data_IF_885466222229
#
_entry.id   IF_885466222229
#
_cell.length_a   1.000
_cell.length_b   1.000
_cell.length_c   1.000
_cell.angle_alpha   90.00
_cell.angle_beta   90.00
_cell.angle_gamma   90.00
#
_symmetry.space_group_name_H-M   'P 1'
#
loop_
_entity.id
_entity.type
_entity.pdbx_description
1 polymer ?
#
# COMPACT_ATOMS: atom_id res chain seq x y z
N UNK A 1 24.92 5.66 12.79
CA UNK A 1 24.55 5.82 11.43
C UNK A 1 24.09 7.00 11.20
N UNK A 2 22.74 7.44 11.69
CA UNK A 2 22.27 8.71 10.99
C UNK A 2 22.80 9.94 11.44
N UNK A 3 23.42 9.86 13.05
CA UNK A 3 23.91 10.63 13.28
C UNK A 3 25.44 11.14 12.63
N UNK A 4 26.28 9.78 11.92
CA UNK A 4 27.22 10.05 11.34
C UNK A 4 27.03 9.54 9.68
N UNK A 5 25.91 10.44 9.50
CA UNK A 5 25.67 10.68 8.05
C UNK A 5 25.52 9.27 7.19
N UNK A 6 25.87 7.90 7.79
CA UNK A 6 25.87 6.96 6.55
C UNK A 6 24.86 6.66 5.52
N UNK A 7 23.32 7.11 6.86
CA UNK A 7 21.78 6.71 6.29
C UNK A 7 21.08 8.00 6.44
N UNK A 8 20.21 8.23 5.68
CA UNK A 8 19.57 9.74 6.21
C UNK A 8 18.09 9.42 6.74
N UNK A 9 17.84 8.14 6.67
CA UNK A 9 16.43 7.72 7.39
C UNK A 9 16.20 5.97 7.59
N UNK A 10 15.46 5.71 8.90
CA UNK A 10 15.60 4.77 9.31
C UNK A 10 13.83 4.70 9.59
N UNK A 11 13.51 3.15 9.26
CA UNK A 11 12.25 2.74 9.36
C UNK A 11 11.94 0.71 10.11
N UNK A 12 10.98 1.02 10.43
CA UNK A 12 10.85 -0.48 10.90
C UNK A 12 9.57 -1.34 9.95
N UNK A 13 10.26 -2.96 10.25
CA UNK A 13 9.18 -3.26 9.27
C UNK A 13 8.36 -4.82 10.13
N UNK A 14 7.52 -5.36 9.82
CA UNK A 14 6.69 -6.02 11.12
C UNK A 14 6.55 -5.77 12.04
N UNK A 15 6.57 -4.28 12.37
CA UNK A 15 5.85 -4.19 13.79
C UNK A 15 4.50 -3.77 14.53
N UNK A 16 3.51 -3.87 15.21
CA UNK A 16 2.77 -3.47 15.57
C UNK A 16 2.56 -1.75 15.89
N UNK A 17 1.80 -1.45 16.35
CA UNK A 17 2.19 0.69 17.38
C UNK A 17 2.47 0.61 18.71
N UNK A 18 2.82 -0.05 19.46
CA UNK A 18 3.77 -0.42 20.34
C UNK A 18 5.51 -0.77 20.20
N UNK A 19 5.53 -1.64 18.95
CA UNK A 19 6.92 -1.76 18.28
C UNK A 19 7.51 -0.19 17.49
N UNK A 20 5.94 0.42 16.73
CA UNK A 20 6.39 1.76 16.31
C UNK A 20 7.13 2.72 17.73
N UNK A 21 6.36 2.93 18.81
CA UNK A 21 6.64 3.92 20.50
C UNK A 21 7.50 3.34 20.64
N UNK A 22 8.41 1.76 20.47
CA UNK A 22 9.78 1.70 21.28
C UNK A 22 10.61 2.16 20.38
N UNK A 23 10.40 2.05 19.04
CA UNK A 23 11.49 2.10 17.89
C UNK A 23 11.63 3.75 17.79
N UNK A 24 10.86 4.87 18.22
CA UNK A 24 10.51 5.81 18.15
C UNK A 24 11.19 6.92 19.25
N UNK A 25 11.47 6.28 20.65
CA UNK A 25 12.63 6.44 21.96
C UNK A 25 13.85 6.48 20.81
N UNK A 26 14.25 5.45 19.70
CA UNK A 26 15.73 5.25 19.62
C UNK A 26 15.89 6.40 18.20
N UNK A 27 14.80 6.60 17.57
CA UNK A 27 15.43 7.33 16.48
C UNK A 27 14.29 7.85 15.77
N UNK A 28 14.27 8.78 15.05
CA UNK A 28 12.94 9.06 14.28
C UNK A 28 12.43 8.42 13.13
N UNK A 29 11.48 7.25 12.93
CA UNK A 29 10.46 6.44 12.50
C UNK A 29 10.48 7.19 11.21
N UNK A 30 11.00 6.89 10.22
CA UNK A 30 10.24 7.72 8.83
C UNK A 30 9.15 6.73 8.19
N UNK A 31 9.43 5.11 8.11
CA UNK A 31 8.54 4.58 7.37
C UNK A 31 8.41 3.43 8.01
N UNK A 32 7.37 2.63 8.18
CA UNK A 32 6.85 0.77 8.51
C UNK A 32 6.97 0.26 7.42
N UNK A 33 7.15 -1.00 6.81
CA UNK A 33 6.67 -1.96 6.36
C UNK A 33 6.08 -3.16 6.72
N UNK A 34 4.74 -3.23 6.41
CA UNK A 34 4.14 -4.57 6.72
C UNK A 34 3.25 -5.15 5.94
N UNK A 35 3.00 -6.29 5.90
CA UNK A 35 2.00 -6.85 5.20
C UNK A 35 0.55 -6.31 5.45
N UNK A 36 -0.03 -5.43 3.94
CA UNK A 36 -1.19 -5.03 3.49
C UNK A 36 -1.84 -5.23 1.99
N UNK A 37 -3.00 -5.71 2.11
CA UNK A 37 -3.49 -5.33 1.00
C UNK A 37 -4.90 -5.50 0.71
N UNK A 38 -5.86 -5.70 -0.36
CA UNK A 38 -6.96 -5.66 0.06
C UNK A 38 -7.72 -6.80 0.39
N UNK A 39 -7.10 -7.97 0.71
CA UNK A 39 -7.60 -9.16 1.10
C UNK A 39 -6.99 -9.31 2.76
N UNK A 40 -5.62 -8.66 3.06
CA UNK A 40 -4.90 -9.04 4.28
C UNK A 40 -4.99 -7.55 5.25
N UNK A 41 -5.67 -6.99 5.92
CA UNK A 41 -5.77 -5.58 6.43
C UNK A 41 -5.62 -5.63 7.97
N UNK A 42 -4.46 -6.71 8.32
CA UNK A 42 -3.65 -7.01 9.84
C UNK A 42 -3.08 -6.04 10.14
N UNK A 43 -2.72 -5.05 9.79
CA UNK A 43 -2.04 -3.77 9.99
C UNK A 43 -2.81 -2.58 9.82
N UNK A 44 -4.43 -2.80 9.65
CA UNK A 44 -5.00 -1.13 9.57
C UNK A 44 -4.61 -0.75 10.48
N UNK A 45 -4.56 -1.02 11.95
CA UNK A 45 -4.11 -0.58 13.03
C UNK A 45 -3.01 0.47 13.14
N UNK A 46 -1.86 -0.19 12.64
CA UNK A 46 -0.99 0.16 12.59
C UNK A 46 -0.61 1.48 11.25
N UNK A 47 -1.22 1.44 9.96
CA UNK A 47 -1.94 2.02 9.01
C UNK A 47 -2.21 3.69 9.27
N UNK A 48 -3.47 3.65 10.25
CA UNK A 48 -4.11 5.15 11.04
C UNK A 48 -2.88 5.43 12.27
N UNK A 49 -2.57 4.41 12.58
CA UNK A 49 -0.99 4.80 13.51
C UNK A 49 0.05 5.89 12.61
N UNK A 50 0.43 5.35 11.46
CA UNK A 50 1.47 5.99 10.34
C UNK A 50 0.60 7.13 9.92
N UNK A 51 -0.48 6.98 9.42
CA UNK A 51 -1.07 8.67 9.26
C UNK A 51 -1.25 9.35 10.00
N UNK A 52 -1.29 9.10 11.19
CA UNK A 52 -1.72 10.14 12.47
C UNK A 52 -0.27 10.87 13.07
N UNK A 53 0.36 10.38 12.81
CA UNK A 53 2.11 10.60 13.08
C UNK A 53 2.88 11.39 11.90
N UNK A 54 2.38 11.15 10.48
CA UNK A 54 2.90 11.53 9.21
C UNK A 54 4.36 10.50 9.02
N UNK A 55 4.20 9.02 9.20
CA UNK A 55 5.21 8.02 9.01
C UNK A 55 4.33 7.43 7.46
N UNK A 56 5.63 7.57 6.61
CA UNK A 56 5.14 6.55 5.47
C UNK A 56 4.47 5.05 5.83
N UNK A 57 3.79 4.57 5.20
CA UNK A 57 3.24 2.83 5.22
C UNK A 57 3.64 2.14 3.98
N UNK A 58 4.36 1.55 4.09
CA UNK A 58 5.00 0.53 3.02
C UNK A 58 4.12 -0.76 2.94
N UNK A 59 3.49 -0.99 1.99
CA UNK A 59 2.88 -1.94 2.42
C UNK A 59 3.26 -3.25 1.86
N UNK A 60 4.01 -4.63 1.61
CA UNK A 60 4.44 -5.39 1.53
C UNK A 60 3.29 -6.54 1.31
N UNK A 61 3.91 -7.28 -0.20
CA UNK A 61 2.71 -8.12 -0.58
C UNK A 61 1.01 -7.51 -1.06
N UNK A 62 1.24 -6.49 -1.69
CA UNK A 62 0.42 -5.32 -2.35
C UNK A 62 -0.88 -5.54 -2.73
N UNK A 63 -0.19 -6.38 -4.31
CA UNK A 63 -1.19 -7.41 -5.21
C UNK A 63 -1.46 -8.71 -4.75
N UNK A 64 -1.00 -9.28 -3.54
CA UNK A 64 -1.33 -10.64 -3.05
C UNK A 64 -0.97 -11.93 -4.05
N UNK A 65 -0.02 -12.02 -4.54
CA UNK A 65 0.85 -12.86 -5.81
C UNK A 65 -0.28 -13.18 -6.80
N UNK A 66 -0.91 -11.78 -7.38
CA UNK A 66 -1.98 -11.84 -8.40
C UNK A 66 -3.63 -12.40 -8.08
N UNK A 67 -3.48 -13.11 -6.89
CA UNK A 67 -4.73 -13.67 -5.93
C UNK A 67 -5.77 -12.77 -5.98
N UNK A 68 -5.75 -11.51 -5.79
CA UNK A 68 -7.04 -10.40 -6.15
C UNK A 68 -7.89 -10.25 -7.29
N UNK A 69 -7.30 -10.90 -8.49
CA UNK A 69 -8.23 -11.02 -9.60
C UNK A 69 -9.26 -12.07 -9.81
N UNK A 70 -9.57 -12.53 -8.59
CA UNK A 70 -10.97 -13.29 -8.44
C UNK A 70 -12.31 -12.81 -10.00
N UNK A 71 -12.56 -13.57 -10.91
CA UNK A 71 -13.69 -13.28 -11.88
C UNK A 71 -14.82 -12.09 -11.07
N UNK A 72 -15.54 -11.67 -11.69
CA UNK A 72 -16.64 -10.83 -11.04
C UNK A 72 -16.88 -10.34 -9.83
N UNK A 73 -15.65 -9.82 -9.29
CA UNK A 73 -15.21 -8.69 -8.17
C UNK A 73 -15.67 -7.29 -8.62
N UNK A 74 -15.44 -6.82 -7.84
CA UNK A 74 -15.87 -5.21 -8.01
C UNK A 74 -14.70 -4.39 -8.26
N UNK A 75 -13.47 -4.73 -7.93
CA UNK A 75 -12.11 -4.70 -8.62
C UNK A 75 -12.37 -5.09 -10.05
N UNK A 76 -12.74 -5.87 -10.45
CA UNK A 76 -12.83 -6.39 -12.05
C UNK A 76 -13.74 -5.25 -12.55
N UNK A 77 -14.58 -5.15 -11.99
CA UNK A 77 -15.81 -3.96 -12.61
C UNK A 77 -15.15 -2.60 -12.87
N UNK A 78 -14.44 -2.33 -11.75
CA UNK A 78 -13.77 -0.91 -12.07
C UNK A 78 -12.79 -0.91 -12.95
N UNK A 79 -11.67 -2.00 -12.90
CA UNK A 79 -10.90 -2.41 -13.98
C UNK A 79 -11.32 -2.14 -15.65
N UNK A 80 -12.67 -2.55 -15.60
CA UNK A 80 -13.14 -2.89 -16.69
C UNK A 80 -13.60 -1.59 -17.50
N UNK A 81 -14.15 -0.81 -16.25
CA UNK A 81 -14.68 0.73 -16.59
C UNK A 81 -13.41 1.64 -17.42
N UNK A 82 -12.37 1.19 -16.71
CA UNK A 82 -11.55 2.26 -16.94
C UNK A 82 -10.26 2.20 -17.85
N UNK A 83 -10.48 0.58 -18.85
CA UNK A 83 -9.56 -0.25 -19.53
C UNK A 83 -8.74 -0.50 -18.48
N UNK A 84 -8.16 -0.86 -17.69
CA UNK A 84 -7.23 -0.77 -16.26
C UNK A 84 -6.90 -2.13 -16.09
N UNK A 85 -5.61 -2.97 -15.95
CA UNK A 85 -5.17 -3.98 -15.28
C UNK A 85 -5.74 -4.05 -14.16
N UNK A 86 -6.14 -5.25 -13.48
CA UNK A 86 -6.78 -5.18 -12.29
C UNK A 86 -5.88 -5.62 -11.14
N UNK A 87 -4.45 -5.46 -11.30
CA UNK A 87 -3.37 -4.79 -10.43
C UNK A 87 -3.36 -3.60 -10.47
N UNK A 88 -3.15 -3.11 -11.63
CA UNK A 88 -2.81 -1.64 -11.15
C UNK A 88 -4.43 -0.78 -10.67
N UNK A 89 -5.72 -1.15 -10.79
CA UNK A 89 -6.64 -1.19 -9.97
C UNK A 89 -6.36 -0.99 -8.98
N UNK A 90 -6.10 -2.55 -8.22
CA UNK A 90 -5.84 -2.28 -6.95
C UNK A 90 -4.43 -1.87 -5.99
N UNK A 91 -3.82 -1.28 -6.99
CA UNK A 91 -2.33 -0.61 -5.94
C UNK A 91 -3.02 1.07 -6.33
N UNK A 92 -3.93 1.72 -7.06
CA UNK A 92 -4.57 2.97 -7.25
C UNK A 92 -5.79 2.96 -6.05
N UNK A 93 -6.40 1.67 -5.45
CA UNK A 93 -7.12 1.65 -4.28
C UNK A 93 -6.27 1.66 -3.16
N UNK A 94 -5.03 0.99 -3.42
CA UNK A 94 -4.42 1.03 -2.40
C UNK A 94 -3.30 2.74 -1.60
N UNK A 95 -3.31 3.23 -2.96
CA UNK A 95 -2.83 5.03 -2.83
C UNK A 95 -3.73 5.82 -2.75
N UNK A 96 -5.13 5.16 -2.84
CA UNK A 96 -6.43 6.05 -1.90
C UNK A 96 -6.49 5.56 -0.60
N UNK A 97 -6.45 4.65 -0.26
CA UNK A 97 -6.48 4.56 1.10
C UNK A 97 -6.04 5.17 2.25
N UNK A 98 -4.76 5.59 1.92
CA UNK A 98 -3.96 6.32 3.14
C UNK A 98 -3.45 7.72 2.19
N UNK A 99 -2.71 8.85 2.61
CA UNK A 99 -2.31 9.77 2.15
C UNK A 99 -0.45 9.26 2.33
N UNK A 100 -0.34 8.18 3.31
CA UNK A 100 0.61 7.64 3.48
C UNK A 100 1.10 6.31 3.17
N UNK A 101 0.52 5.86 2.04
CA UNK A 101 0.60 4.94 1.49
C UNK A 101 1.93 4.71 0.54
N UNK A 102 2.30 3.82 0.34
CA UNK A 102 3.48 3.66 -0.30
C UNK A 102 3.86 2.19 -1.06
N UNK A 103 2.80 1.34 -2.00
CA UNK A 103 3.41 0.61 -2.57
C UNK A 103 4.59 -0.23 -3.17
N UNK A 104 4.98 -0.79 -2.40
CA UNK A 104 6.28 -1.63 -2.97
C UNK A 104 6.19 -3.00 -4.10
N UNK A 105 5.30 -2.74 -5.45
CA UNK A 105 5.01 -4.06 -6.12
C UNK A 105 6.13 -4.22 -6.99
N UNK A 106 6.67 -5.30 -6.88
CA UNK A 106 8.21 -5.99 -7.73
C UNK A 106 7.48 -6.79 -8.56
N UNK A 107 8.51 -6.64 -10.02
CA UNK A 107 8.25 -7.00 -11.40
C UNK A 107 10.00 -7.45 -12.27
N UNK A 108 9.65 -8.56 -12.68
CA UNK A 108 10.85 -8.85 -13.37
C UNK A 108 10.66 -8.10 -15.27
N UNK A 109 9.52 -7.68 -15.32
CA UNK A 109 8.94 -7.40 -16.56
C UNK A 109 8.58 -5.76 -16.99
N UNK A 110 9.62 -4.77 -17.83
CA UNK A 110 9.11 -3.42 -17.86
C UNK A 110 7.46 -2.99 -18.27
N UNK A 111 6.94 -3.81 -18.94
CA UNK A 111 5.54 -3.56 -19.01
C UNK A 111 4.69 -4.27 -17.88
N UNK A 112 5.37 -4.42 -16.86
CA UNK A 112 4.18 -4.76 -15.80
C UNK A 112 4.55 -3.62 -14.79
N UNK A 113 6.25 -3.10 -15.04
CA UNK A 113 6.51 -1.75 -14.38
C UNK A 113 6.04 -0.78 -15.17
N UNK A 114 4.83 -0.25 -16.78
CA UNK A 114 4.68 0.39 -16.74
C UNK A 114 3.19 0.80 -16.22
N UNK A 115 2.37 -0.62 -16.17
CA UNK A 115 1.24 -1.09 -15.37
C UNK A 115 1.35 -0.85 -13.90
N UNK A 116 2.48 -0.63 -13.38
CA UNK A 116 2.51 -0.74 -11.55
C UNK A 116 2.19 0.92 -11.22
N UNK A 117 3.56 2.10 -12.69
CA UNK A 117 3.33 3.08 -12.16
C UNK A 117 2.22 4.11 -12.96
N UNK A 118 1.57 3.40 -13.56
CA UNK A 118 0.03 3.84 -14.32
C UNK A 118 -0.52 3.75 -13.44
N UNK A 119 -0.77 3.17 -12.06
CA UNK A 119 -1.71 3.01 -11.22
C UNK A 119 -2.00 4.50 -10.56
N UNK A 120 -0.32 5.23 -10.78
CA UNK A 120 -0.87 6.52 -9.72
C UNK A 120 -1.85 7.42 -10.68
N UNK A 121 -2.34 7.14 -12.03
CA UNK A 121 -2.86 8.36 -12.47
C UNK A 121 -4.42 7.74 -12.57
N UNK A 122 -4.57 6.38 -12.31
CA UNK A 122 -6.07 6.30 -11.52
C UNK A 122 -6.77 6.82 -10.69
N UNK A 123 -7.83 7.90 -11.18
CA UNK A 123 -8.95 7.78 -9.90
C UNK A 123 -10.64 7.12 -9.60
N UNK A 124 -10.45 6.46 -8.35
CA UNK A 124 -11.67 5.72 -7.93
C UNK A 124 -12.58 6.80 -7.71
N UNK A 125 -13.48 6.49 -7.97
CA UNK A 125 -14.93 7.32 -7.19
C UNK A 125 -15.05 6.64 -6.32
N UNK A 126 -15.66 7.67 -5.15
CA UNK A 126 -16.54 7.24 -3.74
C UNK A 126 -17.04 5.81 -4.09
N UNK A 127 -17.57 5.87 -5.14
CA UNK A 127 -18.80 4.43 -5.35
C UNK A 127 -17.76 3.06 -5.04
N UNK A 128 -16.75 3.38 -6.45
CA UNK A 128 -15.48 2.19 -6.82
C UNK A 128 -14.53 1.83 -5.95
N UNK A 129 -14.57 2.71 -4.81
CA UNK A 129 -13.77 2.93 -3.34
C UNK A 129 -14.74 1.87 -2.57
N UNK A 130 -15.62 2.25 -2.52
CA UNK A 130 -16.22 1.08 -1.52
C UNK A 130 -16.71 -0.04 -1.87
N UNK A 131 -17.28 0.05 -3.11
CA UNK A 131 -17.61 -1.49 -3.59
C UNK A 131 -16.36 -2.40 -3.52
N UNK A 132 -15.04 -2.01 -3.70
CA UNK A 132 -13.72 -2.82 -3.75
C UNK A 132 -13.70 -2.71 -2.38
N UNK A 133 -13.68 -1.73 -1.42
CA UNK A 133 -13.29 -1.93 -0.10
C UNK A 133 -14.17 -2.90 0.62
N UNK A 134 -15.62 -3.08 0.62
CA UNK A 134 -16.56 -4.04 1.22
C UNK A 134 -16.33 -5.18 0.57
N UNK A 135 -15.75 -5.55 -0.53
CA UNK A 135 -15.50 -7.14 -1.06
C UNK A 135 -14.89 -7.95 -0.70
N UNK A 136 -13.62 -7.46 -0.10
CA UNK A 136 -12.46 -8.20 0.70
C UNK A 136 -12.76 -8.43 2.08
#
# INVERSE_FOLDING_TARGET
MIDEGSIRHAGSSEVSVAGIEAAARLFPVATVQNRYNLSDRGSEDVLEYCEHHGIGFIPWYPLAAGLLAQSDSPLQAAARRRQAASGQTALAWLLRRSPVMLPIPGTARVAHLEQNVGAAGITLSDEEFRAIDQAV
#
